data_IF_995369193224
#
_entry.id   IF_995369193224
#
_cell.length_a   1.000
_cell.length_b   1.000
_cell.length_c   1.000
_cell.angle_alpha   90.00
_cell.angle_beta   90.00
_cell.angle_gamma   90.00
#
_symmetry.space_group_name_H-M   'P 1'
#
loop_
_entity.id
_entity.type
_entity.pdbx_description
1 polymer ?
#
# COMPACT_ATOMS: atom_id res chain seq x y z
N UNK A 1 -0.69 -22.50 -21.86
CA UNK A 1 0.91 -21.65 -22.49
C UNK A 1 0.39 -19.96 -22.11
N UNK A 2 0.02 -19.60 -22.84
CA UNK A 2 -0.48 -18.35 -23.29
C UNK A 2 -0.27 -17.17 -21.67
N UNK A 3 -1.13 -17.98 -21.02
CA UNK A 3 -1.93 -17.40 -19.76
C UNK A 3 -1.23 -17.38 -18.84
N UNK A 4 -0.12 -18.42 -18.76
CA UNK A 4 0.84 -18.82 -17.71
C UNK A 4 1.92 -17.71 -18.26
N UNK A 5 2.62 -17.81 -19.22
CA UNK A 5 3.80 -16.34 -19.56
C UNK A 5 3.10 -15.42 -19.21
N UNK A 6 1.63 -14.50 -19.71
CA UNK A 6 1.34 -13.55 -19.31
C UNK A 6 1.18 -13.51 -17.64
N UNK A 7 0.79 -14.37 -16.83
CA UNK A 7 0.71 -14.53 -15.79
C UNK A 7 2.18 -14.23 -14.39
N UNK A 8 3.14 -14.82 -15.48
CA UNK A 8 4.63 -14.53 -14.79
C UNK A 8 5.02 -13.13 -15.42
N UNK A 9 4.65 -12.58 -16.20
CA UNK A 9 5.13 -11.00 -16.79
C UNK A 9 4.64 -10.09 -15.85
N UNK A 10 3.29 -10.49 -15.43
CA UNK A 10 2.72 -9.79 -14.20
C UNK A 10 2.79 -9.48 -12.95
N UNK A 11 3.81 -11.32 -12.75
CA UNK A 11 4.42 -11.12 -11.48
C UNK A 11 5.44 -10.48 -11.18
N UNK A 12 5.52 -9.01 -10.35
CA UNK A 12 6.48 -8.42 -9.87
C UNK A 12 7.61 -9.25 -10.73
N UNK A 13 8.16 -9.39 -11.32
CA UNK A 13 9.84 -10.05 -11.20
C UNK A 13 11.21 -9.11 -10.79
N UNK A 14 10.30 -7.86 -10.80
CA UNK A 14 11.54 -6.98 -9.95
C UNK A 14 11.45 -6.94 -8.91
N UNK A 15 12.69 -7.07 -8.10
CA UNK A 15 12.63 -6.91 -6.69
C UNK A 15 12.31 -5.60 -6.28
N UNK A 16 12.75 -4.88 -7.03
CA UNK A 16 12.74 -3.20 -6.74
C UNK A 16 11.46 -2.90 -6.18
N UNK A 17 10.24 -3.41 -6.83
CA UNK A 17 8.89 -3.46 -6.64
C UNK A 17 8.65 -3.86 -4.76
N UNK A 18 8.94 -4.67 -4.40
CA UNK A 18 9.34 -5.35 -3.06
C UNK A 18 10.12 -4.40 -2.28
N UNK A 19 11.41 -4.39 -2.67
CA UNK A 19 12.04 -3.15 -2.61
C UNK A 19 11.71 -1.99 -1.67
N UNK A 20 10.74 -1.19 -2.72
CA UNK A 20 10.32 0.00 -2.73
C UNK A 20 9.06 -0.25 -0.99
N UNK A 21 8.65 -0.97 -1.57
CA UNK A 21 7.32 -1.32 -0.40
C UNK A 21 8.06 -1.87 1.17
N UNK A 22 9.05 -2.30 1.34
CA UNK A 22 9.92 -3.12 2.64
C UNK A 22 10.64 -1.43 2.90
N UNK A 23 11.40 -1.09 1.81
CA UNK A 23 11.77 0.48 2.41
C UNK A 23 10.86 1.58 2.87
N UNK A 24 9.67 1.83 2.08
CA UNK A 24 8.24 2.25 2.58
C UNK A 24 8.20 2.24 3.98
N UNK A 25 7.60 0.59 4.36
CA UNK A 25 7.62 0.46 5.42
C UNK A 25 8.48 0.81 6.74
N UNK A 26 9.46 0.46 6.04
CA UNK A 26 11.00 0.96 7.40
C UNK A 26 10.60 2.58 8.11
N UNK A 27 9.91 3.36 7.35
CA UNK A 27 9.49 4.52 7.82
C UNK A 27 8.10 4.85 8.35
N UNK A 28 7.19 3.99 7.99
CA UNK A 28 5.73 3.94 8.89
C UNK A 28 6.58 2.70 10.31
N UNK A 29 6.93 1.62 9.92
CA UNK A 29 7.18 0.59 11.34
C UNK A 29 8.49 1.59 12.04
N UNK A 30 8.96 2.53 13.06
CA UNK A 30 10.04 3.05 13.77
C UNK A 30 10.27 2.31 14.66
N UNK A 31 11.13 2.24 15.14
CA UNK A 31 11.55 1.15 16.46
C UNK A 31 10.94 1.97 17.42
N UNK A 32 10.37 3.02 17.73
CA UNK A 32 9.49 3.47 19.26
C UNK A 32 8.14 2.65 18.64
N UNK A 33 7.57 2.19 17.16
CA UNK A 33 6.54 1.88 17.09
C UNK A 33 5.96 0.67 16.28
N UNK A 34 7.23 0.08 17.22
CA UNK A 34 7.24 -1.63 17.28
C UNK A 34 5.94 -2.53 17.18
N UNK A 35 5.18 -1.88 18.27
CA UNK A 35 4.23 -2.59 18.44
C UNK A 35 2.75 -2.39 17.61
N UNK A 36 3.15 -1.79 17.37
CA UNK A 36 1.71 -1.27 16.58
C UNK A 36 0.42 -3.12 15.67
N UNK A 37 -0.63 -2.78 15.74
CA UNK A 37 -1.12 -3.95 15.38
C UNK A 37 -1.51 -3.74 13.52
N UNK A 38 -1.43 -5.02 13.37
CA UNK A 38 -1.63 -5.74 12.08
C UNK A 38 -2.44 -4.55 10.48
N UNK A 39 -3.67 -4.24 11.48
CA UNK A 39 -4.93 -3.86 10.60
C UNK A 39 -4.42 -2.22 10.43
N UNK A 40 -3.82 -1.25 11.35
CA UNK A 40 -3.26 -0.55 11.05
C UNK A 40 -2.07 -0.19 10.41
N UNK A 41 -1.06 -1.01 10.83
CA UNK A 41 0.30 -1.14 9.83
C UNK A 41 -0.36 -1.13 8.45
N UNK A 42 -0.97 -2.26 7.96
CA UNK A 42 -1.72 -2.33 6.78
C UNK A 42 -2.64 -1.22 5.87
N UNK A 43 -3.08 -0.35 7.01
CA UNK A 43 -3.84 0.89 5.94
C UNK A 43 -2.85 2.08 6.14
N UNK A 44 -1.81 2.37 7.33
CA UNK A 44 -0.71 3.16 6.87
C UNK A 44 0.49 2.82 5.74
N UNK A 45 0.24 1.54 5.43
CA UNK A 45 0.92 1.06 4.35
C UNK A 45 0.64 1.45 3.00
N UNK A 46 -1.09 0.92 2.75
CA UNK A 46 -1.78 1.43 2.08
C UNK A 46 -1.92 2.49 1.37
N UNK A 47 -1.96 3.75 2.36
CA UNK A 47 -2.09 5.41 2.04
C UNK A 47 -0.57 5.57 1.82
N UNK A 48 0.24 5.07 1.97
CA UNK A 48 1.67 5.71 1.74
C UNK A 48 2.01 4.61 0.64
N UNK A 49 2.00 4.39 -0.09
CA UNK A 49 2.32 3.70 -1.52
C UNK A 49 0.64 4.10 -2.57
N UNK A 50 0.14 4.68 -1.97
CA UNK A 50 -0.75 4.81 -3.37
C UNK A 50 -0.89 6.33 -2.81
N UNK A 51 0.02 7.54 -2.29
CA UNK A 51 0.20 8.61 -2.07
C UNK A 51 0.03 9.46 -2.82
N UNK A 52 0.39 9.29 -4.50
CA UNK A 52 0.01 10.02 -5.67
C UNK A 52 -1.61 9.79 -6.15
N UNK A 53 -2.06 8.99 -5.57
CA UNK A 53 -4.05 9.14 -5.98
C UNK A 53 -4.42 10.70 -5.17
N UNK A 54 -4.83 11.31 -5.71
CA UNK A 54 -4.98 12.75 -5.06
C UNK A 54 -6.20 12.32 -4.84
N UNK A 55 -6.79 12.34 -3.66
CA UNK A 55 -7.94 11.90 -2.87
C UNK A 55 -9.03 13.41 -2.46
N UNK A 56 -10.36 13.86 -3.15
CA UNK A 56 -10.41 14.46 -2.65
C UNK A 56 -11.86 14.55 -1.56
N UNK A 57 -11.22 15.66 -0.50
CA UNK A 57 -11.51 15.30 1.18
C UNK A 57 -13.13 15.77 1.05
N UNK A 58 -13.63 16.58 0.29
CA UNK A 58 -15.31 16.46 -0.02
C UNK A 58 -15.86 15.31 -0.63
N UNK A 59 -15.42 14.39 -1.18
CA UNK A 59 -15.90 13.12 -1.65
C UNK A 59 -15.93 12.12 -0.45
N UNK A 60 -14.59 12.38 0.20
CA UNK A 60 -14.62 11.57 1.26
C UNK A 60 -15.64 11.78 2.31
N UNK A 61 -15.75 13.16 2.59
CA UNK A 61 -16.62 13.04 3.50
C UNK A 61 -18.09 12.92 3.41
N UNK A 62 -18.65 12.89 1.70
CA UNK A 62 -20.22 12.50 1.91
C UNK A 62 -20.36 11.31 1.75
N UNK A 63 -19.33 9.80 1.43
CA UNK A 63 -19.24 8.94 1.55
C UNK A 63 -19.43 8.30 3.04
N UNK A 64 -18.98 9.02 4.08
CA UNK A 64 -18.87 9.03 5.19
C UNK A 64 -20.07 9.28 5.80
N UNK A 65 -20.88 10.04 5.28
CA UNK A 65 -21.75 10.52 5.70
C UNK A 65 -23.25 9.65 5.57
N UNK A 66 -22.88 8.94 4.22
CA UNK A 66 -23.86 7.99 3.75
C UNK A 66 -23.94 7.07 4.29
N UNK A 67 -22.75 6.26 5.07
CA UNK A 67 -22.60 5.39 5.80
C UNK A 67 -22.83 5.30 7.06
#
# INVERSE_FOLDING_TARGET
IVILLRIFITWPVTTATGERSFSSLKYIKSYLRSTMGEDRLNGLAHLFINRDIRIDPAAVIDEFAKK
#
